data_IF_203047651439
#
_entry.id   IF_203047651439
#
_cell.length_a   1.000
_cell.length_b   1.000
_cell.length_c   1.000
_cell.angle_alpha   90.00
_cell.angle_beta   90.00
_cell.angle_gamma   90.00
#
_symmetry.space_group_name_H-M   'P 1'
#
loop_
_entity.id
_entity.type
_entity.pdbx_description
1 polymer ?
#
# COMPACT_ATOMS: atom_id res chain seq x y z
N UNK A 1 47.31 4.02 -35.26
CA UNK A 1 48.74 3.84 -34.68
C UNK A 1 48.73 3.35 -33.57
N UNK A 2 49.40 2.52 -32.89
CA UNK A 2 49.37 1.52 -32.32
C UNK A 2 49.02 1.83 -30.60
N UNK A 3 48.26 0.61 -29.95
CA UNK A 3 48.13 0.75 -28.24
C UNK A 3 49.22 0.46 -27.64
N UNK A 4 49.71 1.13 -26.51
CA UNK A 4 50.07 0.37 -25.41
C UNK A 4 50.26 0.65 -23.99
N UNK A 5 49.50 -0.33 -23.24
CA UNK A 5 49.00 -0.28 -21.87
C UNK A 5 50.84 -0.45 -21.10
N UNK A 6 51.08 -0.45 -19.90
CA UNK A 6 52.17 -0.50 -18.88
C UNK A 6 52.53 0.09 -17.90
N UNK A 7 53.17 0.56 -16.79
CA UNK A 7 52.45 0.02 -15.51
C UNK A 7 53.55 0.45 -14.04
N UNK A 8 52.85 1.07 -13.07
CA UNK A 8 52.46 0.19 -11.83
C UNK A 8 53.50 0.71 -10.96
N UNK A 9 53.02 1.45 -9.87
CA UNK A 9 53.36 1.13 -8.30
C UNK A 9 54.94 1.39 -7.49
N UNK A 10 54.37 2.00 -6.59
CA UNK A 10 55.43 2.63 -4.96
C UNK A 10 55.92 3.56 -5.32
N UNK A 11 56.27 4.57 -4.35
CA UNK A 11 55.47 4.70 -3.03
C UNK A 11 56.44 5.71 -2.25
N UNK A 12 55.74 6.34 -1.19
CA UNK A 12 56.37 6.81 0.12
C UNK A 12 56.80 8.06 0.33
N UNK A 13 56.03 9.16 1.44
CA UNK A 13 56.65 9.99 2.06
C UNK A 13 54.97 10.98 2.26
N UNK A 14 54.69 10.86 2.97
CA UNK A 14 54.55 11.27 4.10
C UNK A 14 54.38 12.79 4.52
N UNK A 15 53.90 13.77 5.41
CA UNK A 15 52.78 13.04 6.51
C UNK A 15 52.28 14.46 6.75
N UNK A 16 51.30 15.19 7.12
CA UNK A 16 50.19 16.09 7.73
C UNK A 16 49.78 17.65 7.05
N UNK A 17 48.17 17.28 7.14
CA UNK A 17 47.51 17.34 8.40
C UNK A 17 46.02 16.58 7.33
N UNK A 18 45.38 15.95 8.39
CA UNK A 18 44.51 15.96 9.76
C UNK A 18 44.00 17.30 10.00
N UNK A 19 42.76 16.85 9.08
CA UNK A 19 41.13 17.43 9.40
C UNK A 19 40.29 16.28 9.54
N UNK A 20 40.62 16.16 11.00
CA UNK A 20 39.68 14.85 11.10
C UNK A 20 38.23 15.72 11.39
N UNK A 21 37.37 15.69 10.75
CA UNK A 21 35.99 15.64 10.98
C UNK A 21 35.48 14.34 10.86
N UNK A 22 35.41 13.70 11.97
CA UNK A 22 34.93 12.88 12.59
C UNK A 22 32.89 12.96 12.38
N UNK A 23 32.31 12.82 11.35
CA UNK A 23 30.80 12.28 11.56
C UNK A 23 31.10 11.89 12.22
N UNK A 24 30.21 11.75 13.94
CA UNK A 24 29.73 10.50 14.63
C UNK A 24 28.70 10.19 13.74
N UNK A 25 28.97 8.55 13.59
CA UNK A 25 27.92 8.12 13.26
C UNK A 25 26.92 7.50 14.17
N UNK A 26 26.48 8.50 15.01
CA UNK A 26 25.78 8.49 15.91
C UNK A 26 23.94 7.92 15.75
N UNK A 27 23.93 7.40 14.62
CA UNK A 27 22.65 6.87 13.57
C UNK A 27 21.52 7.90 14.05
N UNK A 28 21.44 9.22 14.70
CA UNK A 28 20.80 10.42 14.87
C UNK A 28 20.43 10.54 13.32
N UNK A 29 19.01 11.26 12.85
CA UNK A 29 18.82 12.04 11.67
C UNK A 29 19.33 13.19 12.37
N UNK A 30 19.24 14.16 11.56
CA UNK A 30 19.36 15.90 11.56
C UNK A 30 18.31 16.12 11.89
N UNK A 31 18.82 17.16 12.75
CA UNK A 31 17.27 18.33 12.98
C UNK A 31 18.09 19.70 12.40
N UNK A 32 17.37 20.38 11.06
CA UNK A 32 17.95 21.30 11.15
C UNK A 32 16.78 22.72 11.04
N UNK A 33 15.10 22.61 11.12
CA UNK A 33 14.43 23.62 11.06
C UNK A 33 14.31 23.58 12.81
N UNK A 34 14.32 24.77 12.79
CA UNK A 34 13.77 25.29 14.57
C UNK A 34 12.59 25.61 14.61
N UNK A 35 11.66 24.96 15.40
CA UNK A 35 10.26 25.08 15.00
C UNK A 35 9.26 26.29 16.15
N UNK A 36 10.50 27.11 16.35
CA UNK A 36 10.22 28.45 17.01
C UNK A 36 9.70 29.56 16.72
N UNK A 37 10.30 29.52 15.29
CA UNK A 37 10.06 30.91 14.74
C UNK A 37 8.61 30.56 13.58
N UNK A 38 7.77 30.62 14.20
CA UNK A 38 6.23 30.81 12.83
C UNK A 38 5.19 31.70 13.37
N UNK A 39 4.93 32.90 12.11
CA UNK A 39 3.90 33.86 12.54
C UNK A 39 2.80 33.46 11.10
N UNK A 40 2.03 32.96 11.29
CA UNK A 40 1.16 32.62 10.51
C UNK A 40 0.75 33.89 9.71
N UNK A 41 1.34 33.97 8.40
CA UNK A 41 0.63 34.76 7.34
C UNK A 41 -0.84 34.23 6.57
N UNK A 42 -1.72 34.12 7.17
CA UNK A 42 -3.06 34.31 6.90
C UNK A 42 -3.15 34.47 4.98
N UNK A 43 -2.63 35.16 4.88
CA UNK A 43 -2.61 35.82 3.27
C UNK A 43 -1.37 35.17 2.28
N UNK A 44 -1.04 33.77 2.69
CA UNK A 44 -0.30 33.35 1.41
C UNK A 44 -1.83 33.36 0.42
N UNK A 45 -1.64 33.62 -0.95
CA UNK A 45 -2.68 32.99 -1.97
C UNK A 45 -2.02 31.92 -2.63
N UNK A 46 -2.38 30.84 -2.53
CA UNK A 46 -1.97 29.42 -2.84
C UNK A 46 -2.61 28.08 -1.97
N UNK A 47 -3.32 28.65 -0.34
CA UNK A 47 -3.88 27.21 -0.15
C UNK A 47 -5.03 26.35 -0.57
N UNK A 48 -6.16 27.10 -1.54
CA UNK A 48 -6.74 26.44 -1.76
C UNK A 48 -6.98 26.33 -3.72
N UNK A 49 -5.57 25.65 -4.17
CA UNK A 49 -4.84 24.88 -5.04
C UNK A 49 -4.88 23.35 -4.77
N UNK A 50 -5.87 22.81 -4.38
CA UNK A 50 -6.31 21.50 -4.71
C UNK A 50 -5.12 20.66 -3.28
N UNK A 51 -4.40 20.80 -2.73
CA UNK A 51 -4.32 20.19 -1.13
C UNK A 51 -5.44 20.16 -0.38
N UNK A 52 -6.03 18.90 -0.22
CA UNK A 52 -6.37 18.33 1.46
C UNK A 52 -6.04 17.78 2.36
N UNK A 53 -5.86 18.32 2.99
CA UNK A 53 -5.51 18.06 4.27
C UNK A 53 -3.82 18.38 4.36
N UNK A 54 -2.97 19.77 4.95
CA UNK A 54 -1.48 19.72 5.12
C UNK A 54 -1.32 18.32 6.46
N UNK A 55 0.22 17.66 5.86
CA UNK A 55 0.46 16.67 7.39
C UNK A 55 -0.17 17.70 8.44
N UNK A 56 -0.85 17.14 9.28
CA UNK A 56 -1.64 17.56 10.38
C UNK A 56 -0.52 18.83 10.96
N UNK A 57 -0.41 20.00 11.65
CA UNK A 57 0.19 20.67 12.18
C UNK A 57 1.16 20.25 13.18
N UNK A 58 2.47 20.19 13.17
CA UNK A 58 3.16 19.21 14.08
C UNK A 58 2.74 19.40 15.52
N UNK A 59 2.28 20.68 16.06
CA UNK A 59 1.70 20.84 17.44
C UNK A 59 0.57 20.45 17.64
N UNK A 60 -0.24 19.55 17.33
CA UNK A 60 -1.39 19.29 17.43
C UNK A 60 -1.72 17.96 18.35
N UNK A 61 -2.48 18.19 19.33
CA UNK A 61 -2.69 17.25 20.42
C UNK A 61 -3.53 15.91 19.91
N UNK A 62 -3.88 15.76 19.13
CA UNK A 62 -4.25 14.70 17.90
C UNK A 62 -2.86 13.80 18.01
N UNK A 63 -1.74 14.17 17.67
CA UNK A 63 -0.62 14.20 17.78
C UNK A 63 0.05 13.04 19.03
N UNK A 64 -1.36 12.70 20.14
CA UNK A 64 -0.46 12.21 21.32
C UNK A 64 -1.91 11.59 21.58
N UNK A 65 -2.96 11.61 20.97
CA UNK A 65 -4.04 10.51 21.04
C UNK A 65 -4.06 9.16 20.43
N UNK A 66 -3.95 8.31 21.10
CA UNK A 66 -4.21 6.68 20.57
C UNK A 66 -5.57 7.11 21.02
N UNK A 67 -6.63 6.56 19.45
CA UNK A 67 -8.07 6.09 19.42
C UNK A 67 -8.10 4.69 20.24
N UNK A 68 -7.12 3.75 20.15
CA UNK A 68 -7.64 2.95 20.40
C UNK A 68 -8.40 1.71 19.77
N UNK A 69 -9.60 2.12 18.78
CA UNK A 69 -10.72 1.53 17.86
C UNK A 69 -11.24 2.73 17.15
N UNK A 70 -12.44 2.11 16.65
CA UNK A 70 -12.96 2.80 16.06
C UNK A 70 -13.89 4.00 16.31
N UNK A 71 -13.29 4.99 15.19
CA UNK A 71 -13.44 6.70 15.08
C UNK A 71 -14.49 6.77 14.77
N UNK A 72 -15.77 7.45 15.03
CA UNK A 72 -17.21 8.09 14.44
C UNK A 72 -17.16 9.14 13.54
N UNK A 73 -16.25 9.42 12.84
CA UNK A 73 -15.82 10.59 11.93
C UNK A 73 -15.17 9.94 10.71
N UNK A 74 -15.63 9.95 9.68
CA UNK A 74 -14.86 10.31 7.85
C UNK A 74 -13.83 10.81 8.24
N UNK A 75 -14.21 11.98 8.39
CA UNK A 75 -13.08 13.33 8.18
C UNK A 75 -11.56 12.38 9.14
N UNK A 76 -11.73 12.21 9.84
CA UNK A 76 -10.72 11.21 10.99
C UNK A 76 -9.88 10.27 9.64
N UNK A 77 -10.46 9.80 9.05
CA UNK A 77 -9.74 8.84 7.92
C UNK A 77 -9.46 9.29 6.48
N UNK A 78 -9.13 11.46 6.65
CA UNK A 78 -9.00 11.62 5.49
C UNK A 78 -9.88 11.88 4.58
N UNK A 79 -11.38 11.52 4.91
CA UNK A 79 -12.28 11.70 3.82
C UNK A 79 -13.30 12.21 4.31
N UNK A 80 -14.42 13.15 2.91
CA UNK A 80 -15.28 13.57 3.12
C UNK A 80 -16.13 13.24 3.71
N UNK A 81 -16.73 12.21 3.87
CA UNK A 81 -18.22 11.12 3.77
C UNK A 81 -17.40 9.82 4.27
N UNK A 82 -18.49 8.92 4.80
CA UNK A 82 -18.20 7.71 4.78
C UNK A 82 -18.38 6.60 3.07
N UNK A 83 -18.95 7.20 2.20
CA UNK A 83 -18.46 7.01 0.92
C UNK A 83 -17.29 7.32 0.60
N UNK A 84 -16.32 7.83 1.07
CA UNK A 84 -15.30 7.95 0.79
C UNK A 84 -14.22 6.90 1.86
N UNK A 85 -14.94 6.90 2.56
CA UNK A 85 -14.02 5.77 3.19
C UNK A 85 -14.41 4.29 3.47
N UNK A 86 -15.71 3.77 2.85
CA UNK A 86 -16.03 2.46 1.80
C UNK A 86 -15.34 2.75 0.70
N UNK A 87 -14.79 3.98 -0.35
CA UNK A 87 -14.37 3.75 -1.37
C UNK A 87 -12.78 2.77 -0.63
N UNK A 88 -11.95 2.97 0.33
CA UNK A 88 -10.88 2.49 0.30
C UNK A 88 -11.01 1.12 0.95
N UNK A 89 -12.07 0.72 1.49
CA UNK A 89 -12.06 -0.52 2.40
C UNK A 89 -12.52 -1.64 0.88
N UNK A 90 -13.41 -1.17 -0.01
CA UNK A 90 -13.56 -1.94 -0.67
C UNK A 90 -13.14 -2.74 -1.32
N UNK A 91 -11.72 -2.09 -1.98
CA UNK A 91 -10.39 -2.53 -2.42
C UNK A 91 -9.87 -3.43 -1.91
N UNK A 92 -9.75 -3.16 -0.64
CA UNK A 92 -9.25 -4.37 0.66
C UNK A 92 -10.07 -5.83 0.12
N UNK A 93 -11.02 -5.65 0.61
CA UNK A 93 -11.94 -6.24 0.35
C UNK A 93 -11.92 -7.65 -1.07
N UNK A 94 -12.07 -6.62 -1.98
CA UNK A 94 -11.66 -7.53 -3.22
C UNK A 94 -10.12 -8.10 -3.22
N UNK A 95 -9.35 -7.75 -2.89
CA UNK A 95 -7.95 -8.04 -2.94
C UNK A 95 -7.79 -9.21 -1.82
N UNK A 96 -8.24 -9.49 -0.70
CA UNK A 96 -8.10 -10.27 0.11
C UNK A 96 -9.02 -11.04 -0.33
N UNK A 97 -10.14 -11.53 -0.36
CA UNK A 97 -11.28 -12.69 -1.27
C UNK A 97 -10.28 -13.06 -2.19
N UNK A 98 -9.62 -12.59 -3.10
CA UNK A 98 -8.77 -13.51 -3.97
C UNK A 98 -7.52 -14.07 -3.34
N UNK A 99 -6.98 -13.51 -2.22
CA UNK A 99 -5.98 -14.13 -1.72
C UNK A 99 -6.21 -15.20 -1.23
N UNK A 100 -7.41 -15.13 -0.40
CA UNK A 100 -8.08 -16.79 -0.21
C UNK A 100 -9.01 -17.88 -1.45
N UNK A 101 -9.21 -16.75 -2.14
CA UNK A 101 -9.21 -17.98 -3.73
C UNK A 101 -8.64 -18.78 -4.03
N UNK A 102 -7.17 -17.81 -3.93
CA UNK A 102 -5.70 -18.33 -4.43
C UNK A 102 -5.25 -19.51 -3.78
N UNK A 103 -5.39 -19.25 -2.38
CA UNK A 103 -5.21 -19.94 -1.25
C UNK A 103 -5.92 -21.54 -1.09
N UNK A 104 -7.24 -21.24 -1.54
CA UNK A 104 -7.97 -22.52 -2.06
C UNK A 104 -7.81 -23.06 -3.10
N UNK A 105 -7.59 -22.20 -4.59
CA UNK A 105 -7.10 -23.09 -5.46
C UNK A 105 -5.89 -24.11 -5.76
N UNK A 106 -4.85 -23.38 -4.89
CA UNK A 106 -3.56 -23.80 -4.79
C UNK A 106 -3.50 -25.03 -4.18
N UNK A 107 -4.36 -25.37 -3.36
CA UNK A 107 -4.73 -26.47 -2.85
C UNK A 107 -5.62 -27.98 -3.67
N UNK A 108 -6.17 -27.20 -4.83
CA UNK A 108 -6.57 -27.95 -5.40
C UNK A 108 -8.31 -27.85 -5.26
N UNK A 109 -8.66 -26.80 -4.28
CA UNK A 109 -9.94 -26.79 -3.99
C UNK A 109 -10.52 -25.69 -4.44
N UNK A 110 -11.17 -26.04 -5.60
CA UNK A 110 -12.28 -25.42 -7.20
C UNK A 110 -13.53 -24.98 -6.07
N UNK A 111 -14.31 -25.64 -5.53
CA UNK A 111 -15.33 -25.37 -4.88
C UNK A 111 -15.25 -24.33 -3.97
N UNK A 112 -14.21 -24.45 -2.58
CA UNK A 112 -13.85 -23.57 -2.22
C UNK A 112 -13.30 -22.08 -2.93
N UNK A 113 -12.39 -22.34 -3.52
CA UNK A 113 -12.05 -21.23 -4.04
C UNK A 113 -13.28 -20.65 -4.63
N UNK A 114 -14.25 -20.97 -5.43
CA UNK A 114 -15.56 -20.18 -5.72
C UNK A 114 -16.28 -19.66 -4.64
N UNK A 115 -15.97 -20.21 -3.26
CA UNK A 115 -16.91 -19.95 -2.09
C UNK A 115 -16.41 -18.53 -1.68
N UNK A 116 -14.89 -18.86 -1.55
CA UNK A 116 -14.33 -17.56 -1.32
C UNK A 116 -14.66 -16.03 -2.09
N UNK A 117 -14.94 -16.23 -3.43
CA UNK A 117 -15.09 -14.89 -4.29
C UNK A 117 -16.61 -14.55 -4.35
N UNK A 118 -17.42 -15.67 -3.84
CA UNK A 118 -19.03 -15.41 -3.53
C UNK A 118 -18.84 -14.70 -2.32
N UNK A 119 -18.04 -14.66 -1.25
CA UNK A 119 -18.32 -14.20 0.12
C UNK A 119 -17.30 -12.80 0.00
N UNK A 120 -16.68 -12.44 -0.96
CA UNK A 120 -15.97 -11.37 -1.02
C UNK A 120 -16.77 -10.57 -1.94
N UNK A 121 -17.58 -10.95 -2.69
CA UNK A 121 -18.60 -10.39 -3.45
C UNK A 121 -19.89 -9.81 -2.91
N UNK A 122 -20.19 -10.41 -1.55
CA UNK A 122 -21.28 -9.85 -0.07
C UNK A 122 -20.60 -9.53 0.57
N UNK A 123 -19.03 -8.77 0.56
CA UNK A 123 -18.68 -8.49 1.83
C UNK A 123 -18.83 -6.94 0.72
N UNK A 124 -18.23 -7.27 -0.22
CA UNK A 124 -18.29 -5.63 -1.10
C UNK A 124 -19.61 -5.09 -1.25
N UNK A 125 -20.61 -6.12 -1.37
CA UNK A 125 -22.17 -5.43 -1.30
C UNK A 125 -22.40 -5.14 -0.17
N UNK A 126 -22.09 -5.07 0.96
CA UNK A 126 -22.10 -4.80 2.25
C UNK A 126 -21.68 -3.67 2.30
N UNK A 127 -20.76 -3.06 1.37
CA UNK A 127 -19.69 -1.87 1.66
C UNK A 127 -19.95 -0.96 0.10
N UNK A 128 -21.57 -1.35 -0.14
CA UNK A 128 -21.90 -0.68 -0.74
C UNK A 128 -21.85 0.75 -1.02
N UNK A 129 -21.75 2.22 -1.86
CA UNK A 129 -21.88 3.06 -1.58
C UNK A 129 -23.59 3.98 -1.35
N UNK A 130 -23.86 4.80 -0.63
CA UNK A 130 -25.06 4.98 -0.57
C UNK A 130 -25.50 5.82 -1.86
N UNK A 131 -24.86 6.93 -2.16
CA UNK A 131 -24.85 7.74 -3.25
C UNK A 131 -24.68 7.10 -4.34
N UNK A 132 -25.64 7.32 -5.65
CA UNK A 132 -25.16 6.56 -6.84
C UNK A 132 -24.49 7.55 -7.84
N UNK A 133 -23.94 7.51 -9.09
CA UNK A 133 -23.24 8.02 -9.51
C UNK A 133 -21.25 8.86 -9.15
N UNK A 134 -21.33 8.47 -8.31
CA UNK A 134 -20.49 8.88 -7.60
C UNK A 134 -19.02 8.08 -8.17
N UNK A 135 -18.24 8.81 -7.74
CA UNK A 135 -16.42 7.80 -8.56
C UNK A 135 -16.31 6.93 -7.19
N UNK A 136 -17.00 6.66 -5.66
CA UNK A 136 -17.53 5.39 -5.39
C UNK A 136 -18.23 4.25 -5.88
N UNK A 137 -19.18 4.86 -6.50
CA UNK A 137 -20.15 4.10 -7.07
C UNK A 137 -19.78 3.16 -8.21
N UNK A 138 -19.06 4.15 -9.33
CA UNK A 138 -18.40 3.59 -10.12
C UNK A 138 -17.03 2.50 -10.00
N UNK A 139 -16.03 2.77 -8.81
CA UNK A 139 -15.58 1.69 -8.09
C UNK A 139 -16.01 0.50 -7.30
N UNK A 140 -17.05 0.48 -6.87
CA UNK A 140 -17.67 -1.06 -6.53
C UNK A 140 -18.58 -1.65 -7.85
N UNK A 141 -19.22 -0.85 -8.46
CA UNK A 141 -19.30 -1.81 -9.66
C UNK A 141 -18.46 -2.28 -10.51
N UNK A 142 -17.26 -1.77 -10.55
CA UNK A 142 -16.35 -2.00 -11.43
C UNK A 142 -15.44 -3.19 -10.64
N UNK A 143 -15.50 -3.32 -9.29
CA UNK A 143 -14.78 -4.54 -8.68
C UNK A 143 -16.18 -5.74 -7.85
N UNK A 144 -17.17 -5.27 -8.09
CA UNK A 144 -18.31 -6.80 -8.58
C UNK A 144 -18.12 -7.25 -10.10
N UNK A 145 -17.63 -6.38 -10.94
CA UNK A 145 -17.50 -7.43 -12.20
C UNK A 145 -16.17 -7.87 -12.18
N UNK A 146 -15.19 -7.45 -11.59
CA UNK A 146 -14.12 -7.68 -11.35
C UNK A 146 -14.61 -9.53 -10.77
N UNK A 147 -14.79 -9.59 -9.72
CA UNK A 147 -15.56 -10.85 -8.84
C UNK A 147 -16.28 -11.51 -9.82
N UNK A 148 -17.55 -10.91 -10.52
CA UNK A 148 -17.93 -12.16 -11.00
C UNK A 148 -17.31 -12.46 -12.44
N UNK A 149 -16.63 -11.89 -13.03
CA UNK A 149 -15.95 -12.42 -14.32
C UNK A 149 -14.83 -13.58 -13.48
N UNK A 150 -14.31 -13.21 -12.50
CA UNK A 150 -13.37 -14.67 -11.13
C UNK A 150 -14.14 -15.73 -11.34
N UNK A 151 -15.29 -15.69 -10.63
CA UNK A 151 -16.06 -16.62 -10.99
C UNK A 151 -16.75 -17.28 -12.29
N UNK A 152 -16.68 -16.53 -13.04
CA UNK A 152 -16.80 -17.39 -14.55
C UNK A 152 -15.69 -17.90 -15.39
N UNK A 153 -14.24 -17.50 -14.52
CA UNK A 153 -13.18 -18.00 -14.84
C UNK A 153 -13.21 -19.46 -14.25
N UNK A 154 -13.26 -19.58 -12.60
CA UNK A 154 -13.89 -20.82 -11.98
C UNK A 154 -14.46 -21.70 -12.64
N UNK A 155 -15.33 -21.37 -12.75
CA UNK A 155 -16.42 -22.32 -13.76
C UNK A 155 -15.92 -22.51 -15.20
N UNK A 156 -15.46 -21.72 -15.36
CA UNK A 156 -14.92 -22.04 -16.81
C UNK A 156 -14.03 -23.12 -16.38
N UNK A 157 -13.05 -23.38 -15.36
CA UNK A 157 -11.89 -24.30 -15.38
C UNK A 157 -12.96 -25.55 -14.87
N UNK A 158 -13.66 -25.71 -14.27
CA UNK A 158 -14.65 -26.66 -13.86
C UNK A 158 -15.85 -27.65 -15.44
N UNK A 159 -15.28 -26.52 -16.74
CA UNK A 159 -15.76 -27.37 -18.12
C UNK A 159 -16.99 -26.51 -17.93
N UNK A 160 -17.67 -25.57 -17.63
CA UNK A 160 -18.58 -24.58 -18.18
C UNK A 160 -18.21 -23.58 -19.09
N UNK A 161 -19.07 -23.37 -20.24
CA UNK A 161 -18.96 -22.43 -21.17
C UNK A 161 -18.21 -20.83 -20.11
N UNK A 162 -17.17 -20.08 -21.06
CA UNK A 162 -17.02 -19.05 -20.33
C UNK A 162 -16.98 -18.09 -21.44
N UNK A 163 -17.49 -16.70 -20.86
CA UNK A 163 -17.45 -15.71 -22.41
C UNK A 163 -16.12 -15.38 -22.42
N UNK A 164 -15.72 -14.89 -23.58
CA UNK A 164 -13.99 -14.68 -23.87
C UNK A 164 -14.52 -12.59 -23.43
N UNK A 165 -13.57 -12.16 -22.54
CA UNK A 165 -13.26 -11.04 -22.65
C UNK A 165 -12.05 -10.62 -22.88
N UNK A 166 -11.89 -8.85 -23.13
CA UNK A 166 -10.75 -8.61 -23.44
C UNK A 166 -9.62 -8.30 -22.04
N UNK A 167 -9.54 -8.73 -21.25
CA UNK A 167 -9.05 -8.92 -20.32
C UNK A 167 -8.29 -10.55 -19.76
N UNK A 168 -7.58 -10.38 -18.80
CA UNK A 168 -6.32 -11.68 -18.79
C UNK A 168 -7.10 -13.00 -17.99
N UNK A 169 -8.74 -13.22 -17.80
CA UNK A 169 -9.78 -14.08 -17.31
C UNK A 169 -10.46 -14.24 -18.90
N UNK A 170 -10.50 -13.74 -19.66
CA UNK A 170 -10.78 -14.16 -20.85
C UNK A 170 -9.99 -14.46 -21.86
N UNK A 171 -8.47 -14.10 -21.48
CA UNK A 171 -7.43 -14.59 -22.81
C UNK A 171 -7.18 -16.39 -22.12
N UNK A 172 -7.34 -16.37 -20.28
CA UNK A 172 -7.72 -17.84 -19.58
C UNK A 172 -8.67 -18.72 -20.74
N UNK A 173 -9.84 -17.92 -20.53
CA UNK A 173 -11.22 -18.47 -20.96
C UNK A 173 -11.18 -18.91 -22.43
N UNK A 174 -10.67 -18.16 -23.38
CA UNK A 174 -10.02 -18.87 -24.63
C UNK A 174 -9.05 -19.86 -25.05
N UNK A 175 -8.11 -19.61 -23.90
CA UNK A 175 -7.25 -21.00 -24.06
C UNK A 175 -7.81 -21.62 -23.59
N UNK A 176 -8.56 -22.34 -22.11
CA UNK A 176 -9.81 -23.48 -22.22
C UNK A 176 -10.67 -23.66 -23.02
N UNK A 177 -11.18 -22.70 -23.60
CA UNK A 177 -12.36 -23.23 -24.93
C UNK A 177 -11.16 -24.01 -26.15
N UNK A 178 -10.02 -23.95 -26.26
CA UNK A 178 -9.46 -24.29 -27.18
C UNK A 178 -9.12 -22.96 -28.62
N UNK A 179 -9.57 -21.74 -28.31
CA UNK A 179 -9.70 -20.71 -29.26
C UNK A 179 -8.29 -19.71 -29.05
N UNK A 180 -7.55 -18.89 -29.77
CA UNK A 180 -6.21 -18.41 -30.16
C UNK A 180 -6.37 -16.97 -29.21
N UNK A 181 -5.61 -17.15 -27.74
CA UNK A 181 -5.62 -16.07 -26.84
C UNK A 181 -4.34 -15.62 -27.46
N UNK A 182 -4.14 -15.36 -28.16
CA UNK A 182 -2.94 -14.43 -28.84
C UNK A 182 -3.26 -12.86 -28.89
N UNK A 183 -4.73 -12.64 -29.71
CA UNK A 183 -4.60 -11.13 -30.31
C UNK A 183 -4.47 -10.12 -29.13
N UNK A 184 -5.58 -11.11 -27.38
CA UNK A 184 -5.90 -10.15 -26.44
C UNK A 184 -5.06 -10.26 -25.40
N UNK A 185 -4.04 -11.32 -25.66
CA UNK A 185 -3.12 -11.55 -25.09
C UNK A 185 -1.42 -9.97 -25.44
N UNK A 186 -1.57 -9.89 -26.60
CA UNK A 186 -0.61 -8.99 -27.19
C UNK A 186 -1.66 -7.54 -26.69
N UNK A 187 -2.55 -7.48 -26.69
CA UNK A 187 -3.38 -6.32 -26.18
C UNK A 187 -2.68 -5.91 -24.92
N UNK A 188 -2.57 -6.68 -23.67
CA UNK A 188 -2.43 -6.89 -22.58
C UNK A 188 -1.11 -6.19 -22.36
N UNK A 189 -0.27 -6.69 -23.51
CA UNK A 189 1.53 -6.16 -23.05
C UNK A 189 1.54 -5.07 -22.77
N UNK A 190 0.49 -4.11 -23.59
CA UNK A 190 1.46 -2.51 -23.15
C UNK A 190 0.05 -1.79 -21.54
N UNK A 191 0.96 -1.51 -20.97
CA UNK A 191 0.18 -0.38 -19.35
C UNK A 191 -0.48 0.07 -19.89
N UNK A 192 -1.82 0.59 -19.24
CA UNK A 192 -2.29 1.67 -19.28
C UNK A 192 -1.60 2.99 -18.65
N UNK A 193 -2.14 3.99 -19.37
CA UNK A 193 -1.50 5.57 -18.63
C UNK A 193 -1.99 5.60 -17.39
N UNK A 194 -3.38 4.85 -16.45
CA UNK A 194 -3.51 4.90 -15.31
C UNK A 194 -2.84 4.25 -14.52
N UNK A 195 -1.37 3.37 -15.08
CA UNK A 195 -0.51 3.35 -13.80
C UNK A 195 0.36 4.51 -13.98
N UNK A 196 0.50 5.48 -14.75
CA UNK A 196 1.09 6.50 -13.84
C UNK A 196 0.51 6.86 -12.59
N UNK A 197 1.37 6.96 -11.46
CA UNK A 197 0.76 6.89 -10.28
C UNK A 197 0.36 8.35 -9.41
N UNK A 198 1.14 9.18 -10.35
CA UNK A 198 1.25 10.69 -9.91
C UNK A 198 0.34 11.53 -10.64
N UNK A 199 -0.58 11.04 -11.66
CA UNK A 199 -1.31 11.76 -12.74
C UNK A 199 -2.19 12.54 -12.11
N UNK A 200 -2.30 12.85 -11.27
CA UNK A 200 -3.21 13.59 -10.63
C UNK A 200 -3.06 14.93 -9.85
N UNK A 201 -3.81 15.98 -9.95
CA UNK A 201 -3.68 17.55 -9.40
C UNK A 201 -4.13 17.97 -8.14
N UNK A 202 -4.98 16.93 -7.58
CA UNK A 202 -5.80 17.55 -6.51
C UNK A 202 -6.59 16.47 -6.04
N UNK A 203 -6.89 15.90 -5.36
CA UNK A 203 -7.68 15.01 -4.10
C UNK A 203 -8.86 14.04 -5.08
N UNK A 204 -10.05 14.82 -5.78
CA UNK A 204 -10.79 14.79 -6.51
C UNK A 204 -10.34 13.65 -8.10
N UNK A 205 -9.14 14.09 -8.71
CA UNK A 205 -8.37 13.50 -9.60
C UNK A 205 -7.84 12.16 -9.17
N UNK A 206 -7.37 12.69 -7.98
CA UNK A 206 -6.84 11.14 -7.20
C UNK A 206 -7.61 10.40 -6.90
N UNK A 207 -8.88 10.18 -6.67
CA UNK A 207 -9.81 9.29 -6.11
C UNK A 207 -10.58 8.62 -7.61
N UNK A 208 -10.43 9.89 -8.69
CA UNK A 208 -10.84 9.47 -10.30
C UNK A 208 -9.28 7.91 -10.51
N UNK A 209 -8.57 8.61 -10.48
CA UNK A 209 -7.55 7.67 -10.65
C UNK A 209 -7.30 6.17 -9.95
N UNK A 210 -7.57 6.30 -8.60
CA UNK A 210 -7.50 4.96 -7.65
C UNK A 210 -8.86 4.25 -8.47
N UNK A 211 -10.26 4.43 -8.88
CA UNK A 211 -10.45 3.90 -9.74
C UNK A 211 -9.83 3.12 -11.42
N UNK A 212 -9.75 4.20 -12.14
CA UNK A 212 -9.37 4.07 -13.32
C UNK A 212 -7.42 2.60 -12.80
N UNK A 213 -7.26 2.91 -11.84
CA UNK A 213 -6.14 2.29 -11.45
C UNK A 213 -6.54 0.67 -10.74
N UNK A 214 -8.10 0.50 -10.47
CA UNK A 214 -8.64 -0.51 -10.12
C UNK A 214 -9.44 -1.32 -11.23
N UNK A 215 -10.26 -0.51 -12.19
CA UNK A 215 -10.45 -1.23 -13.16
C UNK A 215 -9.26 -1.59 -14.15
N UNK A 216 -7.98 -1.20 -14.12
CA UNK A 216 -6.67 -1.87 -14.94
C UNK A 216 -6.60 -3.27 -14.31
N UNK A 217 -5.93 -2.82 -13.13
CA UNK A 217 -5.70 -3.87 -12.13
C UNK A 217 -7.13 -5.31 -12.54
N UNK A 218 -8.30 -4.95 -12.34
CA UNK A 218 -9.13 -5.59 -13.30
C UNK A 218 -9.05 -6.18 -14.40
N UNK A 219 -8.64 -5.77 -15.67
CA UNK A 219 -8.30 -6.13 -16.52
C UNK A 219 -7.02 -6.81 -16.52
N UNK A 220 -6.15 -7.33 -15.60
CA UNK A 220 -4.41 -7.79 -15.67
C UNK A 220 -4.59 -9.06 -14.66
N UNK A 221 -5.27 -9.01 -13.81
CA UNK A 221 -5.01 -9.52 -12.72
C UNK A 221 -5.72 -10.62 -12.59
N UNK A 222 -5.43 -11.78 -12.58
CA UNK A 222 -6.07 -13.09 -12.48
C UNK A 222 -6.19 -13.97 -11.33
N UNK A 223 -7.44 -14.01 -11.06
CA UNK A 223 -7.65 -14.92 -9.42
C UNK A 223 -6.64 -15.56 -8.95
N UNK A 224 -6.49 -16.69 -9.82
CA UNK A 224 -5.80 -17.54 -9.56
C UNK A 224 -4.31 -17.95 -9.11
N UNK A 225 -3.46 -17.38 -10.27
CA UNK A 225 -2.14 -17.02 -9.80
C UNK A 225 -1.93 -15.57 -9.19
N UNK A 226 -0.45 -15.70 -8.71
CA UNK A 226 -0.39 -14.90 -7.82
C UNK A 226 0.97 -14.27 -7.99
N UNK A 227 1.57 -13.06 -8.36
CA UNK A 227 2.44 -12.49 -8.75
C UNK A 227 2.97 -11.81 -7.57
N UNK A 228 3.91 -11.90 -6.49
CA UNK A 228 3.93 -11.67 -5.66
C UNK A 228 4.79 -9.48 -5.99
N UNK A 229 4.28 -8.61 -5.54
CA UNK A 229 4.27 -7.34 -5.87
C UNK A 229 4.66 -6.86 -4.35
N UNK A 230 5.52 -6.48 -4.14
CA UNK A 230 5.86 -5.94 -3.21
C UNK A 230 6.29 -4.36 -3.39
N UNK A 231 5.48 -3.45 -3.42
CA UNK A 231 5.47 -2.28 -4.19
C UNK A 231 4.35 -1.66 -4.31
N UNK A 232 4.25 -0.71 -5.33
CA UNK A 232 3.12 -0.16 -5.69
C UNK A 232 2.62 -1.53 -7.60
N UNK A 233 1.20 -0.60 -7.38
CA UNK A 233 0.67 -1.46 -8.81
C UNK A 233 1.09 -0.50 -9.88
N UNK A 234 2.53 -0.75 -10.39
CA UNK A 234 2.48 0.97 -11.14
C UNK A 234 3.04 0.32 -13.00
N UNK A 235 3.14 0.68 -13.70
CA UNK A 235 3.91 -0.16 -15.27
C UNK A 235 4.72 -1.23 -14.80
N UNK A 236 5.74 -1.26 -14.18
CA UNK A 236 6.73 -2.77 -13.89
C UNK A 236 5.89 -3.38 -13.71
N UNK A 237 5.18 -3.84 -12.52
CA UNK A 237 4.12 -4.47 -12.27
C UNK A 237 3.11 -5.21 -13.16
N UNK A 238 2.32 -4.41 -14.05
CA UNK A 238 1.51 -4.58 -15.30
C UNK A 238 2.59 -5.49 -16.31
N UNK A 239 3.39 -5.25 -16.71
CA UNK A 239 4.74 -6.11 -17.38
C UNK A 239 4.68 -7.43 -16.62
N UNK A 240 5.20 -7.33 -15.46
CA UNK A 240 5.49 -8.52 -14.76
C UNK A 240 4.20 -9.80 -14.91
N UNK A 241 3.21 -9.41 -14.92
CA UNK A 241 1.87 -9.39 -14.42
C UNK A 241 1.50 -10.51 -15.83
N UNK A 242 1.73 -9.58 -16.65
CA UNK A 242 1.62 -9.86 -18.10
C UNK A 242 2.67 -11.03 -18.98
N UNK A 243 3.90 -10.96 -18.53
CA UNK A 243 5.20 -12.11 -18.04
C UNK A 243 4.36 -13.19 -17.54
N UNK A 244 3.56 -13.15 -16.07
CA UNK A 244 3.51 -14.68 -15.47
C UNK A 244 1.77 -14.98 -16.07
N UNK A 245 1.28 -14.27 -16.72
CA UNK A 245 -0.05 -14.67 -17.57
C UNK A 245 0.70 -15.62 -18.93
N UNK A 246 1.52 -15.07 -19.84
CA UNK A 246 2.40 -15.89 -20.72
C UNK A 246 2.51 -17.20 -20.56
N UNK A 247 3.33 -17.39 -19.37
CA UNK A 247 4.22 -18.53 -18.66
C UNK A 247 3.15 -19.14 -18.04
N UNK A 248 1.75 -18.59 -17.42
CA UNK A 248 0.93 -19.84 -17.18
C UNK A 248 0.09 -20.36 -18.34
N UNK A 249 -0.20 -19.30 -19.36
CA UNK A 249 -1.00 -19.98 -20.57
C UNK A 249 -0.16 -21.03 -21.13
N UNK A 250 1.24 -20.93 -21.41
CA UNK A 250 2.31 -21.58 -21.61
C UNK A 250 2.18 -23.06 -21.11
N UNK A 251 1.64 -23.13 -19.49
CA UNK A 251 1.36 -24.45 -18.38
C UNK A 251 0.11 -24.93 -18.92
N UNK A 252 -0.71 -24.59 -19.48
CA UNK A 252 -1.71 -24.41 -19.46
C UNK A 252 -2.14 -25.49 -20.76
N UNK A 253 -1.05 -25.81 -22.02
CA UNK A 253 -1.19 -25.96 -23.10
C UNK A 253 -1.05 -27.65 -23.38
N UNK A 254 -2.28 -27.87 -23.52
CA UNK A 254 -2.36 -29.77 -23.29
C UNK A 254 -3.26 -30.04 -22.46
N UNK A 255 -3.49 -29.62 -21.59
CA UNK A 255 -3.73 -29.87 -20.23
C UNK A 255 -5.48 -29.46 -20.48
N UNK A 256 -5.66 -30.75 -20.22
CA UNK A 256 -7.39 -31.48 -20.14
C UNK A 256 -7.97 -31.49 -18.95
N UNK A 257 -7.29 -32.11 -17.79
CA UNK A 257 -7.63 -32.42 -17.12
C UNK A 257 -7.68 -31.10 -16.00
N UNK A 258 -9.12 -30.85 -15.24
CA UNK A 258 -9.20 -30.07 -14.04
C UNK A 258 -8.62 -29.76 -13.30
N UNK A 259 -7.62 -30.66 -12.38
CA UNK A 259 -6.65 -30.50 -11.94
C UNK A 259 -5.01 -30.09 -11.93
N UNK A 260 -4.52 -30.49 -13.45
CA UNK A 260 -3.74 -29.99 -14.20
C UNK A 260 -4.28 -28.42 -14.76
N UNK A 261 -5.09 -28.06 -15.25
CA UNK A 261 -5.36 -26.80 -15.51
C UNK A 261 -5.54 -25.80 -13.87
N UNK A 262 -5.68 -26.13 -13.27
CA UNK A 262 -5.96 -25.56 -11.92
C UNK A 262 -4.43 -25.41 -11.38
N UNK A 263 -3.62 -26.55 -11.40
CA UNK A 263 -2.02 -26.80 -11.41
C UNK A 263 -1.41 -25.44 -11.82
N UNK A 264 -1.68 -25.83 -13.51
CA UNK A 264 -0.97 -24.78 -14.66
C UNK A 264 -1.45 -23.19 -13.98
N UNK A 265 -2.57 -22.81 -13.95
CA UNK A 265 -3.19 -21.66 -13.35
C UNK A 265 -2.61 -21.01 -11.79
N UNK A 266 -2.82 -21.48 -11.34
CA UNK A 266 -2.13 -21.35 -9.68
C UNK A 266 -0.54 -20.97 -9.26
N UNK A 267 -0.11 -21.42 -10.52
CA UNK A 267 1.77 -20.54 -10.41
C UNK A 267 2.05 -19.65 -9.43
N UNK A 268 2.74 -19.43 -8.75
CA UNK A 268 3.46 -17.97 -8.03
C UNK A 268 4.36 -18.01 -9.42
N UNK A 269 4.24 -16.44 -9.71
CA UNK A 269 4.90 -15.84 -10.45
C UNK A 269 6.74 -15.56 -9.77
N UNK A 270 7.54 -15.24 -10.50
CA UNK A 270 9.13 -14.60 -9.95
C UNK A 270 8.53 -13.79 -8.67
N UNK A 271 8.96 -13.42 -7.93
CA UNK A 271 9.26 -12.14 -7.27
C UNK A 271 10.61 -11.22 -7.43
N UNK A 272 10.44 -9.95 -7.77
CA UNK A 272 11.08 -9.32 -8.41
C UNK A 272 11.69 -8.46 -7.18
N UNK A 273 13.07 -8.11 -6.92
CA UNK A 273 13.90 -7.41 -5.71
C UNK A 273 13.09 -6.01 -6.14
N UNK A 274 13.32 -5.51 -4.81
CA UNK A 274 12.87 -4.46 -4.03
C UNK A 274 13.79 -3.47 -3.29
N UNK A 275 14.91 -2.60 -3.84
CA UNK A 275 15.96 -1.85 -3.08
C UNK A 275 15.26 -0.80 -2.12
N UNK A 276 15.94 -1.19 -1.07
CA UNK A 276 15.70 0.27 0.20
C UNK A 276 16.63 1.48 -0.37
N UNK A 277 15.91 2.01 -1.57
CA UNK A 277 16.50 3.32 -2.49
C UNK A 277 16.27 4.41 -1.50
N UNK A 278 16.92 5.76 -1.83
CA UNK A 278 16.40 6.96 -1.19
C UNK A 278 15.41 7.82 -1.50
N UNK A 279 14.97 7.12 -2.43
CA UNK A 279 13.37 7.39 -2.86
C UNK A 279 12.10 6.66 -2.88
N UNK A 280 12.66 5.39 -2.28
CA UNK A 280 11.57 4.85 -1.79
C UNK A 280 11.41 4.75 0.33
N UNK A 281 12.74 5.47 0.63
CA UNK A 281 13.31 5.85 2.26
C UNK A 281 12.51 6.91 2.49
N UNK A 282 12.80 7.96 1.39
CA UNK A 282 11.91 9.62 1.55
C UNK A 282 10.82 9.64 1.40
N UNK A 283 10.07 8.43 0.65
CA UNK A 283 8.59 8.92 -0.07
C UNK A 283 7.40 9.46 0.92
N UNK A 284 6.64 10.21 0.80
CA UNK A 284 5.30 10.01 1.60
C UNK A 284 4.84 9.11 1.16
N UNK A 285 4.20 8.30 2.05
CA UNK A 285 3.58 7.22 2.41
C UNK A 285 2.07 7.50 1.98
N UNK A 286 1.16 6.84 1.47
CA UNK A 286 -0.11 7.11 1.79
C UNK A 286 -0.71 6.43 2.99
N UNK A 287 -2.34 6.64 2.88
CA UNK A 287 -2.98 5.99 4.47
C UNK A 287 -2.81 4.72 4.37
N UNK A 288 -2.42 3.77 3.29
CA UNK A 288 -2.76 2.73 3.24
C UNK A 288 -1.75 1.42 2.50
N UNK A 289 -0.99 1.36 3.56
CA UNK A 289 -0.10 0.80 3.51
C UNK A 289 -0.13 -0.80 2.41
N UNK A 290 -1.03 -1.21 1.88
CA UNK A 290 -1.06 -2.12 1.44
C UNK A 290 -1.13 -1.47 -0.08
N UNK A 291 -1.50 -0.54 -0.59
CA UNK A 291 -0.84 0.68 -1.91
C UNK A 291 0.80 0.76 -1.71
N UNK A 292 1.17 0.83 -0.79
CA UNK A 292 2.16 1.26 -0.38
C UNK A 292 2.97 0.70 -0.74
N UNK A 293 2.87 -0.73 -0.24
CA UNK A 293 3.96 -2.26 0.16
C UNK A 293 3.34 -3.60 -0.34
N UNK A 294 1.93 -3.87 -0.50
CA UNK A 294 1.50 -5.56 -1.24
C UNK A 294 1.36 -5.01 -2.54
N UNK A 295 1.34 -3.72 -3.29
CA UNK A 295 0.82 -3.65 -4.65
C UNK A 295 -0.88 -3.60 -5.00
N UNK A 296 -1.75 -3.44 -3.76
CA UNK A 296 -3.17 -2.75 -4.12
C UNK A 296 -2.78 -1.35 -4.93
N UNK A 297 -3.94 -1.58 -6.24
CA UNK A 297 -3.94 -0.45 -7.01
C UNK A 297 -4.38 0.70 -6.35
N UNK A 298 -3.65 2.09 -6.21
CA UNK A 298 -3.70 3.01 -6.06
C UNK A 298 -3.00 4.22 -6.46
N UNK A 299 -3.27 5.49 -6.13
CA UNK A 299 -2.30 6.32 -6.61
C UNK A 299 -1.29 6.44 -5.23
N UNK A 300 0.58 7.26 -5.45
CA UNK A 300 0.45 7.65 -4.33
C UNK A 300 0.19 8.88 -3.81
N UNK A 301 1.07 9.50 -2.10
CA UNK A 301 0.44 9.86 -1.91
C UNK A 301 0.24 11.68 -2.28
N UNK A 302 -1.04 12.42 -1.81
CA UNK A 302 -1.01 13.95 -2.03
C UNK A 302 0.05 14.56 -1.14
N UNK A 303 0.66 15.78 -2.52
CA UNK A 303 1.80 16.81 -1.23
C UNK A 303 3.20 16.20 -0.89
N UNK A 304 4.02 17.24 -0.12
CA UNK A 304 5.15 17.20 0.12
C UNK A 304 5.45 17.32 1.54
N UNK A 305 5.89 16.40 2.37
CA UNK A 305 5.83 16.67 3.67
C UNK A 305 6.71 18.24 4.32
N UNK A 306 6.52 18.20 5.26
CA UNK A 306 6.87 19.63 6.13
C UNK A 306 8.40 20.02 6.20
N UNK A 307 8.50 19.10 6.83
CA UNK A 307 10.25 18.41 7.30
C UNK A 307 10.25 17.11 7.19
N UNK A 308 11.76 17.10 6.93
CA UNK A 308 12.40 15.60 6.74
C UNK A 308 11.26 14.44 5.04
N UNK A 309 11.31 15.72 4.10
CA UNK A 309 10.92 15.67 3.03
C UNK A 309 11.93 15.75 2.01
N UNK A 310 11.65 15.80 0.41
CA UNK A 310 12.19 15.83 0.04
C UNK A 310 13.31 17.06 -0.66
N UNK A 311 12.68 17.65 -0.09
CA UNK A 311 13.79 18.86 0.01
C UNK A 311 14.69 19.62 1.11
N UNK A 312 14.29 18.53 1.97
CA UNK A 312 15.55 18.56 3.16
C UNK A 312 16.90 17.33 2.89
N UNK A 313 17.95 18.59 2.54
CA UNK A 313 19.28 18.06 2.46
C UNK A 313 19.77 17.29 3.41
N UNK A 314 19.64 17.88 4.68
CA UNK A 314 20.21 16.69 5.51
C UNK A 314 19.61 15.61 5.63
N UNK A 315 18.66 15.54 5.83
CA UNK A 315 17.40 14.63 5.56
C UNK A 315 17.94 13.41 4.41
N UNK A 316 17.64 14.05 3.47
CA UNK A 316 18.46 13.07 2.02
C UNK A 316 19.66 12.47 2.50
N UNK A 317 20.75 13.36 3.15
CA UNK A 317 21.82 12.94 3.19
C UNK A 317 22.15 11.75 3.57
N UNK A 318 21.14 11.64 5.14
CA UNK A 318 20.81 10.51 6.11
C UNK A 318 20.54 9.10 5.23
N UNK A 319 19.39 9.68 4.56
CA UNK A 319 18.62 8.54 3.86
C UNK A 319 20.03 7.93 2.66
N UNK A 320 20.55 8.43 1.95
CA UNK A 320 21.51 8.03 1.42
C UNK A 320 22.79 7.31 2.14
N UNK A 321 23.33 7.37 3.32
CA UNK A 321 23.95 6.60 3.89
C UNK A 321 22.79 5.27 4.64
N UNK A 322 22.07 5.57 4.86
CA UNK A 322 20.93 4.17 5.57
C UNK A 322 20.34 3.36 3.92
N UNK A 323 20.39 3.75 3.22
CA UNK A 323 20.22 2.96 1.59
C UNK A 323 21.07 2.28 1.68
N UNK A 324 22.44 2.40 1.59
CA UNK A 324 23.68 2.17 1.04
C UNK A 324 23.85 0.80 2.05
N UNK A 325 24.27 1.19 3.61
CA UNK A 325 24.14 0.32 4.33
C UNK A 325 23.29 -1.16 4.40
N UNK A 326 21.39 -0.33 4.18
CA UNK A 326 20.32 -0.93 3.72
C UNK A 326 20.52 -2.14 2.87
N UNK A 327 20.86 -1.92 1.98
CA UNK A 327 21.28 -2.60 0.50
C UNK A 327 21.93 -3.54 0.61
N UNK A 328 22.97 -3.68 1.01
CA UNK A 328 24.20 -4.67 1.71
C UNK A 328 23.44 -5.45 2.74
N UNK A 329 22.84 -5.23 3.71
CA UNK A 329 22.81 -6.11 4.41
C UNK A 329 21.11 -7.02 4.18
N UNK A 330 20.25 -6.63 3.58
CA UNK A 330 19.24 -7.14 2.79
C UNK A 330 19.30 -8.51 2.71
N UNK A 331 20.39 -8.49 1.83
CA UNK A 331 20.50 -9.98 0.83
C UNK A 331 21.86 -11.00 2.64
N UNK A 332 23.12 -10.41 2.97
CA UNK A 332 23.96 -10.63 3.78
C UNK A 332 23.38 -11.45 5.21
N UNK A 333 22.66 -10.06 5.32
CA UNK A 333 22.56 -10.25 7.12
C UNK A 333 20.96 -9.53 7.18
N UNK A 334 19.70 -10.59 7.32
CA UNK A 334 18.06 -10.05 7.06
C UNK A 334 18.25 -9.65 8.94
N UNK A 335 18.68 -9.80 9.54
CA UNK A 335 18.49 -9.97 11.33
C UNK A 335 19.41 -8.51 11.11
N UNK A 336 20.70 -8.29 10.76
CA UNK A 336 20.90 -7.05 11.32
C UNK A 336 20.64 -6.07 9.94
N UNK A 337 19.92 -6.56 9.18
CA UNK A 337 19.13 -5.50 8.15
C UNK A 337 17.66 -5.00 9.02
N UNK A 338 17.21 -6.05 9.35
CA UNK A 338 16.24 -5.70 10.81
C UNK A 338 15.86 -4.69 11.93
N UNK A 339 17.14 -5.41 12.37
CA UNK A 339 17.92 -4.52 13.67
C UNK A 339 18.42 -2.82 12.86
N UNK A 340 18.78 -2.87 11.74
CA UNK A 340 19.09 -1.55 11.20
C UNK A 340 17.47 -0.45 11.07
N UNK A 341 16.92 -1.10 10.38
CA UNK A 341 15.47 -0.61 10.12
C UNK A 341 14.87 0.10 11.97
N UNK A 342 14.98 -0.82 12.76
CA UNK A 342 14.46 -0.70 13.72
C UNK A 342 14.90 0.74 14.35
N UNK A 343 16.25 0.72 14.31
CA UNK A 343 17.64 2.10 15.08
C UNK A 343 16.78 3.32 14.18
N UNK A 344 16.94 3.07 12.84
CA UNK A 344 16.27 3.89 11.39
C UNK A 344 14.75 4.62 12.42
N UNK A 345 13.94 4.09 12.43
CA UNK A 345 12.41 4.07 12.93
C UNK A 345 12.73 5.15 14.36
N UNK A 346 13.29 4.26 15.42
CA UNK A 346 13.68 5.02 16.64
C UNK A 346 14.33 6.44 16.35
N UNK A 347 15.59 6.96 15.69
CA UNK A 347 16.11 7.54 15.10
C UNK A 347 14.85 8.81 14.87
N UNK A 348 14.12 8.53 14.18
CA UNK A 348 12.98 9.24 13.26
C UNK A 348 11.54 9.72 14.28
N UNK A 349 11.58 8.91 15.43
CA UNK A 349 10.28 8.93 16.27
C UNK A 349 10.58 9.99 17.49
N UNK A 350 11.95 10.13 17.54
CA UNK A 350 12.63 10.73 18.45
C UNK A 350 12.43 12.01 18.42
N UNK A 351 12.03 12.23 16.88
CA UNK A 351 11.48 13.68 16.37
C UNK A 351 10.25 14.53 17.44
N UNK A 352 10.13 15.84 18.06
CA UNK A 352 8.78 16.44 18.25
C UNK A 352 8.00 16.70 16.84
N UNK A 353 8.21 16.80 15.84
CA UNK A 353 7.47 16.79 14.79
C UNK A 353 6.60 15.98 13.94
N UNK A 354 5.46 16.23 13.91
CA UNK A 354 4.25 15.31 13.28
C UNK A 354 4.87 14.67 12.04
N UNK A 355 5.59 14.98 10.70
CA UNK A 355 6.01 14.26 9.78
C UNK A 355 7.18 13.08 10.48
N UNK A 356 7.43 12.65 11.41
CA UNK A 356 7.62 11.57 11.79
C UNK A 356 7.09 10.58 11.64
N UNK A 357 5.97 10.49 11.56
CA UNK A 357 4.74 9.54 11.54
C UNK A 357 5.00 8.32 10.51
N UNK A 358 4.87 9.94 9.54
CA UNK A 358 4.70 9.72 7.69
C UNK A 358 5.93 8.54 8.03
N UNK A 359 7.57 9.03 8.00
CA UNK A 359 8.87 8.92 8.18
C UNK A 359 8.96 7.46 8.62
N UNK A 360 8.40 7.27 10.13
CA UNK A 360 8.55 6.05 10.58
C UNK A 360 7.68 5.14 9.93
N UNK A 361 6.19 5.07 9.22
CA UNK A 361 5.42 4.28 8.28
C UNK A 361 6.57 3.74 7.48
N UNK A 362 6.78 4.93 6.60
CA UNK A 362 7.64 4.61 5.43
C UNK A 362 8.94 3.47 5.71
N UNK A 363 9.87 4.19 7.00
CA UNK A 363 10.64 3.34 6.70
C UNK A 363 10.40 1.40 6.71
N UNK A 364 8.96 1.27 7.89
CA UNK A 364 8.69 0.00 8.08
C UNK A 364 8.23 -0.24 6.95
N UNK A 365 7.59 0.28 6.03
CA UNK A 365 7.04 -0.54 4.90
C UNK A 365 8.06 -0.88 4.18
N UNK A 366 8.91 0.33 3.62
CA UNK A 366 10.11 0.08 2.62
C UNK A 366 11.31 -1.43 3.40
N UNK A 367 11.10 -1.61 4.81
CA UNK A 367 11.74 -2.76 4.97
C UNK A 367 10.98 -3.42 4.68
N UNK A 368 9.64 -3.84 4.95
CA UNK A 368 8.94 -5.09 5.31
C UNK A 368 9.26 -5.64 3.47
N UNK A 369 8.95 -4.37 2.90
CA UNK A 369 8.96 -4.46 1.12
C UNK A 369 10.24 -5.76 1.01
N UNK A 370 11.64 -4.85 1.23
CA UNK A 370 12.69 -5.18 0.66
C UNK A 370 13.08 -6.86 0.88
N UNK A 371 12.40 -6.80 2.48
CA UNK A 371 12.80 -8.80 3.18
C UNK A 371 11.97 -9.08 2.21
N UNK A 372 10.50 -9.19 1.79
CA UNK A 372 9.45 -9.76 1.07
C UNK A 372 9.94 -10.12 -0.57
N UNK A 373 10.51 -8.83 -0.91
CA UNK A 373 10.96 -8.88 -1.90
C UNK A 373 12.52 -10.04 -2.44
N UNK A 374 13.01 -10.42 -1.36
CA UNK A 374 13.67 -11.42 -1.10
C UNK A 374 13.57 -12.67 -0.87
N UNK A 375 12.29 -12.98 -0.65
CA UNK A 375 11.71 -14.71 -0.07
C UNK A 375 12.16 -14.63 1.76
N UNK A 376 12.56 -13.54 2.49
CA UNK A 376 12.42 -13.37 3.98
C UNK A 376 11.68 -13.01 4.55
N UNK A 377 10.29 -13.48 4.46
CA UNK A 377 9.16 -13.82 4.77
C UNK A 377 8.85 -13.79 6.48
N UNK A 378 9.85 -14.46 7.06
CA UNK A 378 9.80 -13.94 8.49
C UNK A 378 9.59 -12.92 9.31
N UNK A 379 11.05 -12.65 8.44
CA UNK A 379 11.73 -10.79 8.70
C UNK A 379 10.62 -10.09 8.49
N UNK A 380 9.94 -10.43 6.97
CA UNK A 380 9.18 -9.34 6.85
C UNK A 380 7.78 -9.07 7.52
N UNK A 381 7.42 -10.32 8.36
CA UNK A 381 6.07 -10.40 9.13
C UNK A 381 6.57 -9.85 10.39
N UNK A 382 8.21 -9.83 11.03
CA UNK A 382 8.81 -9.19 12.38
C UNK A 382 8.70 -7.80 11.81
N UNK A 383 9.02 -7.06 10.83
CA UNK A 383 8.82 -5.86 10.65
C UNK A 383 7.65 -5.39 10.64
N UNK A 384 6.55 -5.87 10.26
CA UNK A 384 5.31 -5.92 10.21
C UNK A 384 4.50 -5.37 11.06
N UNK A 385 4.55 -6.57 12.30
CA UNK A 385 4.61 -6.39 13.49
C UNK A 385 5.03 -4.73 14.25
N UNK A 386 5.70 -4.55 14.20
CA UNK A 386 6.06 -3.21 14.64
C UNK A 386 5.47 -2.06 14.14
N UNK A 387 4.47 -2.34 13.17
CA UNK A 387 3.49 -0.94 12.88
C UNK A 387 2.08 -1.18 14.43
N UNK A 388 2.42 -2.30 14.95
CA UNK A 388 1.79 -2.05 16.47
C UNK A 388 2.35 -1.77 17.47
N UNK A 389 2.02 -1.14 18.70
CA UNK A 389 0.16 -0.72 18.70
C UNK A 389 0.66 0.56 17.32
N UNK A 390 -0.80 0.99 16.61
CA UNK A 390 -1.40 1.55 15.57
C UNK A 390 -0.89 3.10 16.40
N UNK A 391 0.13 3.53 15.05
CA UNK A 391 0.46 5.39 15.35
C UNK A 391 -0.53 6.05 14.99
N UNK A 392 -0.56 7.40 15.19
CA UNK A 392 -1.50 8.66 14.92
C UNK A 392 -1.74 8.65 13.22
N UNK A 393 -0.86 8.66 12.43
CA UNK A 393 -1.12 8.21 11.07
C UNK A 393 -1.69 7.30 10.50
N UNK A 394 -1.44 5.90 11.23
CA UNK A 394 -1.48 4.86 10.77
C UNK A 394 -3.65 4.98 10.99
N UNK A 395 -3.97 5.53 12.08
CA UNK A 395 -5.33 5.90 11.95
C UNK A 395 -6.27 6.61 11.11
N UNK A 396 -5.22 7.48 10.01
CA UNK A 396 -6.19 8.13 9.60
C UNK A 396 -6.35 7.10 7.58
N UNK A 397 -6.17 5.75 8.10
CA UNK A 397 -6.43 4.58 7.05
C UNK A 397 -7.69 4.09 7.84
N UNK A 398 -8.99 3.63 7.16
CA UNK A 398 -10.07 2.71 7.27
C UNK A 398 -9.50 1.35 7.41
N UNK A 399 -9.60 0.30 8.92
CA UNK A 399 -9.67 -0.63 8.75
C UNK A 399 -8.31 -1.08 9.04
N UNK A 400 -7.40 -0.20 9.80
CA UNK A 400 -5.69 -0.08 9.37
C UNK A 400 -5.19 -1.64 10.01
N UNK A 401 -6.22 -1.97 11.28
CA UNK A 401 -5.67 -3.41 11.55
C UNK A 401 -5.51 -4.52 10.90
N UNK A 402 -6.93 -4.61 10.20
CA UNK A 402 -7.11 -5.56 9.08
C UNK A 402 -6.25 -5.23 7.90
N UNK A 403 -5.83 -4.29 7.54
CA UNK A 403 -4.64 -3.96 6.46
C UNK A 403 -3.79 -4.91 6.45
N UNK A 404 -3.02 -4.55 7.86
CA UNK A 404 -1.69 -5.15 8.00
C UNK A 404 -1.81 -6.28 8.17
N UNK A 405 -3.10 -7.43 9.13
CA UNK A 405 -3.57 -8.51 8.81
C UNK A 405 -3.63 -9.29 7.28
N UNK A 406 -3.90 -8.35 6.36
CA UNK A 406 -3.91 -8.80 4.83
C UNK A 406 -2.41 -8.97 4.16
N UNK A 407 -1.74 -7.69 4.91
CA UNK A 407 -0.14 -7.91 4.26
C UNK A 407 0.22 -9.47 5.07
N UNK A 408 -0.01 -9.64 6.29
CA UNK A 408 0.70 -10.58 6.63
C UNK A 408 0.02 -12.03 6.41
N UNK A 409 -1.37 -12.13 6.30
CA UNK A 409 -1.53 -13.09 5.54
C UNK A 409 -1.28 -13.57 4.18
N UNK A 410 -1.21 -12.52 3.20
CA UNK A 410 -0.16 -12.29 2.06
C UNK A 410 1.18 -12.89 1.73
N UNK A 411 1.48 -12.62 2.82
CA UNK A 411 3.56 -12.69 3.39
C UNK A 411 3.09 -14.40 3.49
N UNK A 412 2.25 -14.79 4.31
CA UNK A 412 2.59 -16.49 5.03
C UNK A 412 1.65 -16.46 3.92
N UNK A 413 1.08 -16.49 2.70
CA UNK A 413 0.40 -17.18 1.46
C UNK A 413 1.35 -17.45 0.41
N UNK A 414 2.10 -16.37 0.18
CA UNK A 414 3.64 -16.51 -0.88
C UNK A 414 4.68 -17.01 -0.36
N UNK A 415 4.67 -16.70 1.10
CA UNK A 415 6.10 -18.27 1.93
C UNK A 415 5.54 -19.74 2.21
N UNK A 416 4.55 -19.85 1.61
CA UNK A 416 4.35 -20.80 1.96
C UNK A 416 4.17 -21.51 3.34
N UNK A 417 3.84 -20.66 4.62
CA UNK A 417 3.56 -20.45 5.70
C UNK A 417 1.64 -21.19 6.10
N UNK A 418 2.13 -22.21 7.13
CA UNK A 418 0.77 -22.96 7.70
C UNK A 418 -0.16 -22.08 8.29
N UNK A 419 0.15 -20.77 8.69
CA UNK A 419 -0.77 -19.67 9.60
C UNK A 419 -1.44 -19.08 8.21
N UNK A 420 -1.16 -19.04 7.08
CA UNK A 420 -1.68 -18.21 6.12
C UNK A 420 -3.21 -18.14 5.97
N UNK A 421 -3.93 -19.14 6.56
CA UNK A 421 -5.38 -19.64 6.26
C UNK A 421 -5.80 -18.36 7.47
N UNK A 422 -5.11 -18.92 8.61
CA UNK A 422 -5.20 -17.91 10.24
C UNK A 422 -5.57 -16.51 9.23
N UNK A 423 -4.69 -15.88 9.37
CA UNK A 423 -4.46 -14.30 8.84
C UNK A 423 -4.97 -13.80 8.10
N UNK A 424 -5.78 -14.87 6.74
CA UNK A 424 -6.62 -14.36 6.00
C UNK A 424 -7.92 -14.16 6.60
N UNK A 425 -7.95 -15.25 7.16
CA UNK A 425 -9.43 -15.19 8.27
C UNK A 425 -9.50 -13.88 8.93
N UNK A 426 -8.56 -13.78 9.85
CA UNK A 426 -8.38 -12.45 10.34
C UNK A 426 -8.05 -11.10 10.06
N UNK A 427 -7.92 -10.92 8.70
CA UNK A 427 -7.62 -9.67 8.05
C UNK A 427 -9.63 -9.35 7.92
N UNK A 428 -10.29 -10.76 7.10
CA UNK A 428 -11.60 -10.37 6.74
C UNK A 428 -12.58 -10.26 8.26
N UNK A 429 -12.41 -10.72 9.04
CA UNK A 429 -13.20 -10.50 9.98
C UNK A 429 -13.19 -8.95 10.20
N UNK A 430 -12.15 -8.49 10.77
CA UNK A 430 -11.58 -6.73 11.04
C UNK A 430 -12.07 -6.18 10.21
N UNK A 431 -12.01 -6.57 8.33
CA UNK A 431 -12.66 -5.59 7.47
C UNK A 431 -14.40 -5.21 8.03
N UNK A 432 -14.88 -6.81 8.24
CA UNK A 432 -16.41 -7.01 7.92
C UNK A 432 -16.54 -5.99 9.42
N UNK A 433 -15.98 -6.20 10.55
CA UNK A 433 -16.53 -5.47 11.78
C UNK A 433 -16.51 -4.18 11.71
N UNK A 434 -15.07 -3.61 10.78
CA UNK A 434 -14.97 -2.10 10.23
C UNK A 434 -16.29 -1.52 9.40
N UNK A 435 -16.96 -2.51 8.44
CA UNK A 435 -18.18 -2.00 7.59
C UNK A 435 -19.11 -1.91 8.77
N UNK A 436 -19.70 -3.08 9.89
CA UNK A 436 -20.31 -3.25 10.57
C UNK A 436 -20.46 -1.72 11.75
N UNK A 437 -19.59 -1.44 12.02
CA UNK A 437 -19.34 0.08 12.47
C UNK A 437 -19.70 1.53 11.29
N UNK A 438 -18.86 1.48 10.51
CA UNK A 438 -19.80 2.48 9.95
C UNK A 438 -21.00 2.72 9.78
N UNK A 439 -21.85 1.11 9.18
CA UNK A 439 -23.00 1.36 9.28
C UNK A 439 -23.67 1.85 10.69
N UNK A 440 -22.94 1.70 11.92
CA UNK A 440 -23.85 1.84 12.55
C UNK A 440 -24.06 3.37 13.35
N UNK A 441 -21.97 3.84 12.86
CA UNK A 441 -22.13 5.07 12.69
C UNK A 441 -23.09 6.39 11.69
N UNK A 442 -23.61 5.56 10.43
CA UNK A 442 -24.68 6.91 10.22
C UNK A 442 -25.69 6.43 10.50
N UNK A 443 -25.87 5.52 11.22
CA UNK A 443 -27.03 5.37 12.00
C UNK A 443 -27.22 6.40 13.40
N UNK A 444 -25.99 6.16 14.42
CA UNK A 444 -26.11 6.91 15.37
C UNK A 444 -24.77 7.77 15.26
N UNK A 445 -24.72 8.97 15.28
CA UNK A 445 -23.62 9.69 14.82
C UNK A 445 -22.71 9.53 16.37
N UNK A 446 -23.28 8.84 17.12
CA UNK A 446 -22.67 9.08 18.75
C UNK A 446 -21.73 7.59 18.82
N UNK A 447 -21.86 6.53 17.83
CA UNK A 447 -21.26 5.37 17.05
C UNK A 447 -19.59 5.54 17.06
N UNK A 448 -18.59 4.91 17.87
CA UNK A 448 -17.06 5.62 17.79
C UNK A 448 -16.72 6.25 18.66
N UNK A 449 -15.50 6.00 18.38
CA UNK A 449 -14.41 7.48 19.76
C UNK A 449 -14.59 8.76 19.14
N UNK A 450 -14.18 9.99 19.48
CA UNK A 450 -14.01 11.05 19.00
C UNK A 450 -12.97 12.01 19.30
N UNK A 451 -12.22 12.37 18.18
CA UNK A 451 -10.70 12.86 18.24
C UNK A 451 -11.02 14.35 19.30
N UNK A 452 -10.00 14.22 20.14
CA UNK A 452 -9.75 15.71 20.56
C UNK A 452 -9.14 16.48 19.83
N UNK A 453 -10.34 18.07 19.62
CA UNK A 453 -9.96 19.04 18.61
C UNK A 453 -10.96 18.89 17.92
N UNK A 454 -11.17 18.05 17.66
CA UNK A 454 -12.63 17.73 16.11
C UNK A 454 -14.52 17.86 17.12
N UNK A 455 -14.54 18.92 17.06
CA UNK A 455 -16.04 18.79 17.08
C UNK A 455 -16.28 19.29 18.07
N UNK A 456 -15.87 20.55 18.95
CA UNK A 456 -16.57 21.83 19.75
C UNK A 456 -17.21 22.41 18.94
N UNK A 457 -18.18 22.01 17.95
CA UNK A 457 -19.26 23.63 17.58
C UNK A 457 -19.33 24.43 19.02
N UNK A 458 -18.91 25.26 19.11
CA UNK A 458 -18.80 26.16 20.44
C UNK A 458 -19.18 25.83 21.70
N UNK A 459 -17.59 25.88 22.41
CA UNK A 459 -18.53 26.48 23.68
C UNK A 459 -17.53 28.25 22.84
N UNK A 460 -18.56 28.91 23.70
CA UNK A 460 -18.53 30.39 23.36
C UNK A 460 -17.15 30.85 24.73
N UNK A 461 -16.34 31.34 23.82
CA UNK A 461 -15.14 31.90 24.92
C UNK A 461 -16.07 32.63 26.23
N UNK A 462 -15.70 32.15 27.70
CA UNK A 462 -15.63 32.85 28.47
C UNK A 462 -16.00 34.15 28.35
N UNK A 463 -17.33 35.17 27.94
CA UNK A 463 -16.94 36.97 27.75
C UNK A 463 -15.66 37.52 28.78
N UNK A 464 -15.06 38.47 27.99
CA UNK A 464 -14.17 39.27 28.33
C UNK A 464 -14.98 39.59 29.80
N UNK A 465 -14.99 40.44 30.98
CA UNK A 465 -15.58 40.97 32.07
C UNK A 465 -15.19 42.53 30.46
N UNK A 466 -16.42 43.37 30.56
CA UNK A 466 -16.36 44.37 30.34
C UNK A 466 -15.18 45.42 31.06
N UNK A 467 -14.84 46.63 30.53
CA UNK A 467 -14.01 47.37 31.13
C UNK A 467 -15.02 48.15 31.53
N UNK A 468 -14.59 48.16 33.02
CA UNK A 468 -14.97 49.23 34.18
C UNK A 468 -14.79 50.61 33.32
N UNK A 469 -15.84 51.28 32.99
CA UNK A 469 -15.43 52.72 32.87
C UNK A 469 -15.78 53.93 34.49
N UNK A 470 -15.00 54.92 34.21
CA UNK A 470 -14.16 55.32 35.48
C UNK A 470 -15.36 55.78 36.40
#
# INVERSE_FOLDING_TARGET
MKMTRRTVLVGLGSVAAVGCGGASTDGRAPTSKDPTGFEFNAARPGLDRGQKAPPLPPDLDIWTWDAGGFVGDPIWYGERDWDGVRMRLMGHLAWLGRDRCRRAAQRGALPEARAELVQAQRDLSACAPRRRGTVTAGLHAALQKVLQRDLELLDGIAGKPIKPGLDAAGVIGLALSGEDPNPVLERLASPPQALDLDSFTNFDDRHRLRVQQWVAWGVMADPLGLVPTWGHFDRRAWVRWHRSLVERLGALRGVSEQTGRLQALTRIGPVETVDPTVAELGALPTGDSLIDSAGEPGPRAIGELWSMGADDAAYQGWLAGLSAELTELVSSDPDGFTARVRAAVQAVDAHSHGSRFYNVKQLRNVGMRALAARGHFKHARTLLKDHLPLHNQDWACPNRLGILQAIDGRLALVGGLDDAAQRLSEASESARAFVADIAQAEQDPTHGLRPPGFGQKGKARPGKPAPSSP
#
